data_IF_177849344983
#
_entry.id   IF_177849344983
#
_cell.length_a   1.000
_cell.length_b   1.000
_cell.length_c   1.000
_cell.angle_alpha   90.00
_cell.angle_beta   90.00
_cell.angle_gamma   90.00
#
_symmetry.space_group_name_H-M   'P 1'
#
loop_
_entity.id
_entity.type
_entity.pdbx_description
1 polymer ?
#
# COMPACT_ATOMS: atom_id res chain seq x y z
N UNK A 1 20.33 -15.17 -35.61
CA UNK A 1 20.21 -15.01 -34.20
C UNK A 1 18.65 -13.72 -34.50
N UNK A 2 17.69 -14.80 -34.45
CA UNK A 2 16.55 -14.00 -34.30
C UNK A 2 15.82 -13.42 -33.35
N UNK A 3 16.14 -12.48 -33.78
CA UNK A 3 15.69 -10.73 -32.47
C UNK A 3 13.93 -10.96 -32.63
N UNK A 4 13.88 -11.54 -31.73
CA UNK A 4 11.87 -11.70 -31.35
C UNK A 4 11.66 -10.54 -30.86
N UNK A 5 11.40 -9.55 -31.73
CA UNK A 5 10.96 -8.29 -31.17
C UNK A 5 8.69 -8.83 -31.14
N UNK A 6 8.85 -9.32 -29.93
CA UNK A 6 7.77 -8.99 -29.60
C UNK A 6 6.97 -7.51 -29.32
N UNK A 7 5.43 -7.40 -30.28
CA UNK A 7 5.39 -6.38 -30.55
C UNK A 7 4.72 -5.46 -28.90
N UNK A 8 5.32 -4.68 -28.64
CA UNK A 8 4.89 -3.82 -27.65
C UNK A 8 3.81 -3.15 -27.87
N UNK A 9 2.61 -3.77 -26.85
CA UNK A 9 1.14 -2.51 -27.40
C UNK A 9 1.20 -2.05 -25.78
N UNK A 10 0.07 -0.91 -25.83
CA UNK A 10 -0.05 -0.64 -24.77
C UNK A 10 -1.40 -1.23 -24.00
N UNK A 11 -1.82 -1.36 -23.29
CA UNK A 11 -2.64 -2.27 -22.11
C UNK A 11 -2.82 -1.79 -20.85
N UNK A 12 -4.14 -0.97 -20.66
CA UNK A 12 -4.93 0.00 -19.72
C UNK A 12 -5.07 -1.25 -18.54
N UNK A 13 -4.28 -1.34 -17.89
CA UNK A 13 -3.83 -2.21 -16.35
C UNK A 13 -4.43 -1.80 -15.42
N UNK A 14 -3.93 -0.32 -15.07
CA UNK A 14 -4.80 0.19 -14.10
C UNK A 14 -6.09 1.37 -13.63
N UNK A 15 -7.04 0.71 -13.41
CA UNK A 15 -8.21 1.64 -13.14
C UNK A 15 -8.08 2.91 -12.69
N UNK A 16 -8.85 4.13 -13.11
CA UNK A 16 -8.77 5.67 -12.49
C UNK A 16 -9.29 5.05 -10.80
N UNK A 17 -9.73 4.23 -9.79
CA UNK A 17 -10.41 4.24 -8.87
C UNK A 17 -9.02 3.69 -7.74
N UNK A 18 -8.14 3.07 -8.73
CA UNK A 18 -7.33 2.21 -8.04
C UNK A 18 -5.83 2.87 -8.02
N UNK A 19 -5.75 3.89 -8.72
CA UNK A 19 -5.05 5.37 -8.91
C UNK A 19 -5.26 6.28 -8.03
N UNK A 20 -6.67 6.56 -7.87
CA UNK A 20 -7.16 8.01 -6.94
C UNK A 20 -6.64 7.00 -5.35
N UNK A 21 -6.93 5.87 -5.09
CA UNK A 21 -6.77 5.20 -3.63
C UNK A 21 -5.17 4.95 -3.51
N UNK A 22 -4.69 5.22 -4.45
CA UNK A 22 -3.20 5.24 -4.30
C UNK A 22 -2.50 6.34 -4.18
N UNK A 23 -2.79 7.57 -4.81
CA UNK A 23 -2.60 8.55 -3.91
C UNK A 23 -2.80 9.34 -3.13
N UNK A 24 -4.24 8.79 -2.71
CA UNK A 24 -4.76 9.20 -1.11
C UNK A 24 -4.34 8.38 -0.23
N UNK A 25 -3.60 7.41 -0.31
CA UNK A 25 -2.71 6.21 0.64
C UNK A 25 -1.34 7.18 0.52
N UNK A 26 -0.46 7.45 -0.85
CA UNK A 26 0.65 8.48 -0.43
C UNK A 26 0.51 9.59 0.51
N UNK A 27 -0.59 10.21 0.18
CA UNK A 27 -0.20 11.71 0.87
C UNK A 27 -1.17 11.40 2.44
N UNK A 28 -1.67 10.14 2.81
CA UNK A 28 -2.40 9.54 3.95
C UNK A 28 -0.76 9.36 4.43
N UNK A 29 -0.04 8.48 4.66
CA UNK A 29 0.96 7.77 4.99
C UNK A 29 2.02 8.72 5.41
N UNK A 30 1.96 9.32 4.89
CA UNK A 30 3.43 10.93 4.82
C UNK A 30 2.80 11.16 5.75
N UNK A 31 1.20 12.00 6.06
CA UNK A 31 0.63 12.72 7.17
C UNK A 31 0.98 12.15 8.69
N UNK A 32 0.16 10.66 8.02
CA UNK A 32 0.80 9.93 9.44
C UNK A 32 1.78 9.11 9.86
N UNK A 33 2.53 9.74 9.06
CA UNK A 33 4.11 9.50 9.51
C UNK A 33 4.83 10.44 10.39
N UNK A 34 4.35 11.84 9.77
CA UNK A 34 5.32 12.83 10.32
C UNK A 34 4.19 13.41 11.45
N UNK A 35 2.82 13.01 11.66
CA UNK A 35 2.71 13.60 12.19
C UNK A 35 2.16 12.53 13.49
N UNK A 36 2.36 11.20 13.60
CA UNK A 36 2.65 9.95 14.70
C UNK A 36 3.92 10.21 14.84
N UNK A 37 5.10 10.41 14.24
CA UNK A 37 6.57 10.43 14.80
C UNK A 37 6.26 12.29 15.93
N UNK A 38 5.45 12.93 15.56
CA UNK A 38 5.58 14.36 16.02
C UNK A 38 4.89 13.48 18.20
N UNK A 39 4.04 12.80 17.72
CA UNK A 39 2.84 12.48 18.70
C UNK A 39 3.66 11.26 19.61
N UNK A 40 4.45 10.70 19.16
CA UNK A 40 5.38 9.72 19.88
C UNK A 40 6.42 10.71 20.78
N UNK A 41 7.06 11.51 20.15
CA UNK A 41 8.38 12.15 20.36
C UNK A 41 8.11 13.65 20.29
N UNK A 42 7.21 14.69 21.24
CA UNK A 42 6.55 15.82 21.38
C UNK A 42 7.98 16.38 20.88
N UNK A 43 8.15 17.73 20.08
CA UNK A 43 8.62 18.88 19.96
C UNK A 43 8.26 20.55 20.50
N UNK A 44 8.83 21.09 20.75
CA UNK A 44 8.47 22.05 21.53
C UNK A 44 8.27 23.06 19.60
N UNK A 45 7.15 22.83 18.83
CA UNK A 45 7.18 23.72 18.16
C UNK A 45 6.16 24.99 18.26
N UNK A 46 5.54 24.88 19.51
CA UNK A 46 4.60 25.93 19.82
C UNK A 46 5.32 26.92 20.78
N UNK A 47 5.28 28.36 20.41
CA UNK A 47 5.72 29.30 20.94
C UNK A 47 5.27 29.67 22.48
N UNK A 48 3.56 29.35 22.68
CA UNK A 48 3.17 29.10 23.73
C UNK A 48 2.06 28.48 24.06
N UNK A 49 1.46 27.99 25.36
CA UNK A 49 0.75 26.82 25.46
C UNK A 49 -0.78 27.16 24.77
N UNK A 50 -0.86 27.98 24.67
CA UNK A 50 -2.72 29.02 24.17
C UNK A 50 -2.22 28.40 22.49
N UNK A 51 -0.90 27.78 22.15
CA UNK A 51 -0.90 27.66 19.97
C UNK A 51 -1.84 26.59 20.15
N UNK A 52 -1.88 25.50 21.30
CA UNK A 52 -2.65 24.05 21.19
C UNK A 52 -1.74 23.11 19.94
N UNK A 53 -0.67 23.15 19.65
CA UNK A 53 0.15 22.44 18.57
C UNK A 53 -0.27 20.93 18.45
N UNK A 54 -0.05 20.59 19.88
CA UNK A 54 -0.48 19.09 19.56
C UNK A 54 -1.59 18.66 19.40
N UNK A 55 -2.39 19.50 20.15
CA UNK A 55 -4.29 19.17 19.60
C UNK A 55 -4.11 19.65 18.38
N UNK A 56 -4.34 20.55 17.77
CA UNK A 56 -4.24 20.27 15.87
C UNK A 56 -3.54 19.29 15.44
N UNK A 57 -2.18 19.02 15.43
CA UNK A 57 -1.30 17.81 15.15
C UNK A 57 -2.33 16.40 15.18
N UNK A 58 -2.93 15.82 16.54
CA UNK A 58 -3.62 14.75 16.90
C UNK A 58 -5.05 15.19 16.24
N UNK A 59 -5.73 15.96 16.04
CA UNK A 59 -7.11 16.42 14.73
C UNK A 59 -6.57 15.91 13.19
N UNK A 60 -5.03 16.57 12.62
CA UNK A 60 -4.81 16.22 11.68
C UNK A 60 -4.54 14.54 11.34
N UNK A 61 -3.83 14.13 12.34
CA UNK A 61 -3.37 12.63 12.19
C UNK A 61 -4.80 11.47 12.49
N UNK A 62 -5.56 12.25 12.98
CA UNK A 62 -7.00 11.24 13.14
C UNK A 62 -7.77 11.27 12.03
N UNK A 63 -7.93 12.56 11.49
CA UNK A 63 -8.38 12.73 10.13
C UNK A 63 -8.17 11.85 8.69
N UNK A 64 -6.62 11.82 8.95
CA UNK A 64 -5.99 11.28 8.21
C UNK A 64 -5.91 9.66 8.20
N UNK A 65 -5.65 9.35 9.37
CA UNK A 65 -6.38 7.89 9.66
C UNK A 65 -7.90 7.33 9.29
N UNK A 66 -8.80 7.76 9.24
CA UNK A 66 -10.32 8.29 8.66
C UNK A 66 -9.71 7.90 6.90
N UNK A 67 -9.71 8.62 6.67
CA UNK A 67 -9.42 9.37 4.93
C UNK A 67 -8.56 7.90 4.32
N UNK A 68 -7.71 7.70 5.14
CA UNK A 68 -6.41 5.88 4.97
C UNK A 68 -7.57 4.98 5.05
N UNK A 69 -8.29 4.85 6.28
CA UNK A 69 -9.11 3.62 6.59
C UNK A 69 -10.07 3.61 5.35
N UNK A 70 -10.76 4.77 4.86
CA UNK A 70 -11.71 4.63 3.74
C UNK A 70 -11.18 4.08 2.44
N UNK A 71 -9.82 4.89 2.09
CA UNK A 71 -8.92 4.42 0.85
C UNK A 71 -8.55 3.05 1.00
N UNK A 72 -8.22 2.12 2.03
CA UNK A 72 -7.96 0.90 2.52
C UNK A 72 -9.48 0.04 2.25
N UNK A 73 -10.82 0.29 2.84
CA UNK A 73 -11.29 -0.45 2.38
C UNK A 73 -11.88 -0.53 1.00
N UNK A 74 -12.21 0.64 0.45
CA UNK A 74 -12.50 0.99 -1.03
C UNK A 74 -11.50 0.11 -2.11
N UNK A 75 -10.08 -0.41 -1.70
CA UNK A 75 -9.25 -0.84 -2.18
C UNK A 75 -9.61 -2.55 -2.20
N UNK A 76 -9.63 -2.59 -0.83
CA UNK A 76 -10.19 -3.99 -1.15
C UNK A 76 -11.73 -4.55 -1.28
N UNK A 77 -12.49 -3.49 -1.31
CA UNK A 77 -13.37 -3.77 -1.83
C UNK A 77 -13.28 -4.07 -3.73
N UNK A 78 -12.54 -3.04 -4.61
CA UNK A 78 -11.97 -3.21 -5.43
C UNK A 78 -11.36 -4.74 -5.60
N UNK A 79 -10.66 -4.87 -4.91
CA UNK A 79 -9.88 -6.42 -5.01
C UNK A 79 -10.76 -7.39 -5.14
N UNK A 80 -11.89 -7.20 -4.92
CA UNK A 80 -13.28 -8.70 -5.35
C UNK A 80 -13.85 -8.02 -6.77
N UNK A 81 -14.15 -6.45 -7.08
CA UNK A 81 -14.57 -6.06 -7.85
C UNK A 81 -14.50 -5.80 -9.57
N UNK A 82 -13.10 -5.44 -9.23
CA UNK A 82 -12.06 -5.24 -10.09
C UNK A 82 -11.64 -5.97 -11.19
N UNK A 83 -11.00 -5.35 -12.05
CA UNK A 83 -10.12 -6.08 -13.45
C UNK A 83 -9.19 -7.33 -13.01
N UNK A 84 -9.33 -8.20 -13.79
CA UNK A 84 -8.19 -9.14 -13.94
C UNK A 84 -6.99 -9.22 -12.87
N UNK A 85 -6.17 -7.74 -13.24
CA UNK A 85 -4.78 -7.43 -12.92
C UNK A 85 -4.51 -6.81 -11.45
N UNK A 86 -6.09 -6.19 -11.31
CA UNK A 86 -6.28 -5.59 -9.88
C UNK A 86 -7.08 -6.46 -8.63
N UNK A 87 -7.29 -7.86 -8.99
CA UNK A 87 -8.01 -8.99 -8.40
C UNK A 87 -6.93 -9.31 -6.85
N UNK A 88 -8.06 -9.98 -6.03
CA UNK A 88 -7.13 -10.67 -5.07
C UNK A 88 -6.39 -11.59 -5.44
N UNK A 89 -6.18 -12.20 -6.11
CA UNK A 89 -5.69 -13.57 -6.82
C UNK A 89 -3.75 -12.79 -7.28
N UNK A 90 -3.55 -11.31 -7.46
CA UNK A 90 -2.41 -10.85 -8.18
C UNK A 90 -1.73 -10.62 -6.47
N UNK A 91 -2.40 -10.67 -5.54
CA UNK A 91 -1.62 -10.48 -3.99
C UNK A 91 -1.12 -11.61 -3.70
N UNK A 92 -1.94 -12.89 -3.54
CA UNK A 92 -1.78 -14.43 -3.48
C UNK A 92 -0.88 -15.34 -4.50
N UNK A 93 0.20 -15.13 -4.95
CA UNK A 93 0.46 -15.45 -5.82
C UNK A 93 1.53 -16.67 -5.54
N UNK A 94 1.61 -17.48 -4.27
CA UNK A 94 1.90 -18.28 -3.71
C UNK A 94 1.37 -19.37 -3.44
N UNK A 95 -0.47 -19.24 -3.44
CA UNK A 95 -1.45 -19.95 -3.83
C UNK A 95 -1.39 -21.12 -4.97
N UNK A 96 -1.30 -20.64 -5.89
CA UNK A 96 -1.17 -21.31 -7.31
C UNK A 96 0.37 -21.64 -7.55
N UNK A 97 0.23 -22.94 -8.41
CA UNK A 97 1.19 -23.29 -8.18
C UNK A 97 2.46 -22.59 -9.95
N UNK A 98 1.92 -21.74 -10.87
CA UNK A 98 2.73 -21.02 -11.50
C UNK A 98 2.75 -19.96 -11.25
N UNK A 99 2.31 -18.97 -10.09
CA UNK A 99 2.82 -18.05 -9.35
C UNK A 99 3.93 -18.24 -8.47
N UNK A 100 3.96 -19.50 -7.58
CA UNK A 100 5.02 -20.05 -7.04
C UNK A 100 6.45 -20.31 -7.72
N UNK A 101 6.48 -20.77 -9.50
CA UNK A 101 7.49 -20.94 -10.00
C UNK A 101 7.92 -19.48 -10.64
N UNK A 102 6.69 -18.66 -11.19
CA UNK A 102 7.35 -17.37 -11.60
C UNK A 102 7.69 -16.64 -10.41
N UNK A 103 7.73 -16.52 -8.94
CA UNK A 103 7.95 -16.01 -7.72
C UNK A 103 9.83 -16.47 -7.66
N UNK A 104 10.13 -17.63 -7.67
CA UNK A 104 11.25 -18.10 -8.22
C UNK A 104 12.28 -18.14 -8.92
N UNK A 105 11.53 -17.58 -10.06
CA UNK A 105 12.20 -17.22 -11.15
C UNK A 105 12.77 -15.47 -11.54
N UNK A 106 11.92 -15.04 -10.23
CA UNK A 106 12.05 -13.60 -10.41
C UNK A 106 12.85 -13.19 -9.03
N UNK A 107 12.99 -14.34 -8.11
CA UNK A 107 14.10 -14.32 -6.76
C UNK A 107 15.13 -14.37 -7.39
N UNK A 108 15.06 -15.09 -8.10
CA UNK A 108 16.47 -15.95 -9.22
C UNK A 108 17.26 -14.47 -9.92
N UNK A 109 16.00 -13.59 -10.55
CA UNK A 109 16.49 -12.20 -11.66
C UNK A 109 17.10 -11.44 -10.71
N UNK A 110 16.30 -11.05 -9.61
CA UNK A 110 16.95 -10.47 -8.43
C UNK A 110 18.08 -10.93 -7.89
N UNK A 111 18.43 -11.41 -7.40
CA UNK A 111 19.96 -11.85 -6.93
C UNK A 111 20.80 -12.33 -8.30
N UNK A 112 20.61 -11.90 -9.41
CA UNK A 112 21.79 -11.52 -10.17
C UNK A 112 21.61 -13.38 -10.51
N UNK A 113 21.34 -14.17 -10.23
CA UNK A 113 21.43 -15.71 -10.53
C UNK A 113 20.94 -15.79 -12.11
N UNK A 114 20.05 -15.18 -12.20
CA UNK A 114 19.17 -15.76 -13.69
C UNK A 114 19.71 -13.96 -14.49
N UNK A 115 19.86 -14.38 -15.90
CA UNK A 115 19.92 -12.91 -16.92
C UNK A 115 18.11 -13.03 -17.68
N UNK A 116 17.67 -14.24 -17.07
CA UNK A 116 16.00 -14.22 -17.96
C UNK A 116 14.86 -13.11 -17.09
N UNK A 117 14.57 -11.93 -17.43
CA UNK A 117 13.53 -11.37 -17.16
C UNK A 117 12.28 -11.94 -17.09
N UNK A 118 11.38 -12.39 -16.40
CA UNK A 118 9.55 -12.72 -16.35
C UNK A 118 9.36 -11.24 -17.07
N UNK A 119 8.07 -11.66 -17.50
CA UNK A 119 7.24 -10.37 -18.63
C UNK A 119 6.23 -10.47 -17.82
N UNK A 120 5.42 -10.37 -16.43
CA UNK A 120 4.31 -10.31 -16.09
C UNK A 120 3.74 -8.87 -16.74
N UNK A 121 2.27 -8.88 -17.00
CA UNK A 121 1.48 -8.21 -16.87
C UNK A 121 0.90 -7.62 -15.66
N UNK A 122 1.24 -6.54 -15.24
CA UNK A 122 0.82 -6.16 -13.81
C UNK A 122 1.68 -6.33 -13.12
N UNK A 123 1.21 -7.11 -11.76
CA UNK A 123 2.39 -6.63 -10.28
C UNK A 123 3.21 -8.44 -10.79
N UNK A 124 4.49 -8.14 -10.73
CA UNK A 124 5.36 -9.24 -10.56
C UNK A 124 4.65 -10.24 -9.50
N UNK A 125 5.15 -11.53 -9.34
CA UNK A 125 4.84 -12.41 -8.14
C UNK A 125 5.08 -12.72 -6.99
N UNK A 126 6.21 -11.65 -6.91
CA UNK A 126 7.16 -11.39 -5.64
C UNK A 126 6.79 -10.10 -5.03
N UNK A 127 6.81 -8.89 -5.90
CA UNK A 127 5.80 -7.76 -5.32
C UNK A 127 4.26 -7.62 -4.87
N UNK A 128 3.45 -8.75 -5.60
CA UNK A 128 2.26 -9.07 -5.51
C UNK A 128 2.27 -9.83 -3.74
N UNK A 129 2.86 -10.87 -3.05
CA UNK A 129 3.32 -11.65 -1.97
C UNK A 129 3.56 -10.30 -1.02
N UNK A 130 4.80 -9.03 -1.57
CA UNK A 130 5.01 -8.08 -0.40
C UNK A 130 3.96 -7.13 -0.44
N UNK A 131 2.96 -6.83 -1.24
CA UNK A 131 1.56 -6.18 -1.60
C UNK A 131 0.85 -6.81 -0.04
N UNK A 132 0.78 -7.91 -0.27
CA UNK A 132 0.25 -8.49 0.92
C UNK A 132 0.56 -8.31 2.13
N UNK A 133 1.45 -8.23 2.40
CA UNK A 133 2.11 -8.11 4.02
C UNK A 133 2.15 -6.38 4.09
N UNK A 134 1.98 -5.46 2.77
CA UNK A 134 1.75 -4.21 3.41
C UNK A 134 0.56 -3.93 3.89
N UNK A 135 -0.97 -4.92 3.15
CA UNK A 135 -2.20 -4.79 3.23
C UNK A 135 -2.24 -5.36 4.98
N UNK A 136 -1.70 -6.25 5.46
CA UNK A 136 -1.84 -6.52 6.89
C UNK A 136 -0.81 -5.40 7.45
N UNK A 137 0.14 -4.89 7.51
CA UNK A 137 0.46 -3.92 8.21
C UNK A 137 -0.44 -3.02 8.13
N UNK A 138 -0.95 -2.32 7.06
CA UNK A 138 -2.02 -1.53 6.68
C UNK A 138 -3.18 -2.04 7.84
N UNK A 139 -3.90 -3.32 7.61
CA UNK A 139 -4.75 -3.45 8.69
C UNK A 139 -5.15 -3.46 10.36
N UNK A 140 -3.57 -4.13 10.45
CA UNK A 140 -3.00 -3.65 12.15
C UNK A 140 -2.85 -2.49 12.34
N UNK A 141 -2.19 -1.35 11.90
CA UNK A 141 -2.19 -0.16 11.98
C UNK A 141 -3.49 0.35 12.57
N UNK A 142 -4.52 0.55 11.03
CA UNK A 142 -5.81 0.79 11.48
C UNK A 142 -6.41 0.30 12.53
N UNK A 143 -6.60 -0.82 12.68
CA UNK A 143 -7.08 -1.96 13.59
C UNK A 143 -6.92 -1.04 15.09
N UNK A 144 -5.29 -0.88 15.48
CA UNK A 144 -4.44 -0.68 16.87
C UNK A 144 -5.07 0.88 17.00
N UNK A 145 -4.85 1.55 15.69
CA UNK A 145 -5.50 3.41 15.87
C UNK A 145 -6.40 3.56 16.21
N UNK A 146 -7.27 3.34 15.55
CA UNK A 146 -9.00 3.26 16.59
C UNK A 146 -9.15 2.45 17.60
N UNK A 147 -8.56 1.26 17.89
CA UNK A 147 -8.38 1.00 19.76
C UNK A 147 -8.20 1.68 20.58
N UNK A 148 -7.12 2.72 19.89
CA UNK A 148 -6.10 4.00 20.92
C UNK A 148 -7.51 5.16 20.79
N UNK A 149 -8.08 5.22 19.68
CA UNK A 149 -9.06 6.52 19.65
C UNK A 149 -10.24 5.95 20.34
N UNK A 150 -10.45 4.64 20.56
CA UNK A 150 -12.16 4.40 20.86
C UNK A 150 -11.51 4.68 22.58
N UNK A 151 -10.34 4.55 23.07
CA UNK A 151 -10.23 4.34 24.44
C UNK A 151 -9.73 5.96 24.93
N UNK A 152 -9.79 6.41 23.81
CA UNK A 152 -10.34 7.78 24.36
C UNK A 152 -11.64 8.42 24.59
N UNK A 153 -11.90 7.91 25.63
CA UNK A 153 -13.25 8.25 26.46
C UNK A 153 -13.54 9.89 27.25
N UNK A 154 -14.28 10.80 26.61
CA UNK A 154 -14.38 11.85 26.80
C UNK A 154 -14.75 12.07 28.14
#
# INVERSE_FOLDING_TARGET
MARNRSCLYEEYVWEVPVRVTHWVNMIAITVLSLTGIYIGSPRTLGVDPADFVMGWVRVVHFTAGYAFAVSLAARIWWAFVGNRHAGWREFVPFMYPEGRRNMGRMFLYYTFLSRKVPHPTGHNALAGATYLLVFILYLVMVGTGFALYAEHSP
#
